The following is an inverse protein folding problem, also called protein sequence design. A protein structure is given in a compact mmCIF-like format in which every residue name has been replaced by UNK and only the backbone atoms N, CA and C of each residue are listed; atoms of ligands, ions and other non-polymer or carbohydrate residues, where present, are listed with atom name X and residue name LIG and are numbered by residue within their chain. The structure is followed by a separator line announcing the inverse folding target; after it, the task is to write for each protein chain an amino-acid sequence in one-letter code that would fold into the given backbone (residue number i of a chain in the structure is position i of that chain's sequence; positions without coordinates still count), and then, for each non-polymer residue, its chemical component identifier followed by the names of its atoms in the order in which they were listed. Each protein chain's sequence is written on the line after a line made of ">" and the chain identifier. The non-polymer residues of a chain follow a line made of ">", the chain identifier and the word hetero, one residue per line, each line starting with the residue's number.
data_IF_820393698038
#
_entry.id   IF_820393698038
#
_cell.length_a   1.000
_cell.length_b   1.000
_cell.length_c   1.000
_cell.angle_alpha   90.00
_cell.angle_beta   90.00
_cell.angle_gamma   90.00
#
_symmetry.space_group_name_H-M   'P 1'
#
loop_
_entity.id
_entity.type
_entity.pdbx_description
1 polymer ?
#
# COMPACT_ATOMS: atom_id res chain seq x y z
N UNK A 1 27.14 47.10 6.12
CA UNK A 1 27.78 48.08 5.82
C UNK A 1 28.73 47.88 4.74
N UNK A 2 28.82 48.46 3.48
CA UNK A 2 30.26 48.49 2.72
C UNK A 2 31.33 49.11 3.58
N UNK A 3 32.68 48.28 3.17
CA UNK A 3 33.96 48.78 3.75
C UNK A 3 34.03 49.85 3.36
N UNK A 4 34.45 51.27 3.79
CA UNK A 4 34.94 52.34 3.04
C UNK A 4 36.10 52.71 2.12
N UNK A 5 36.64 51.11 1.89
CA UNK A 5 37.79 51.30 1.02
C UNK A 5 37.81 51.21 -0.29
N UNK A 6 36.71 50.94 -0.78
CA UNK A 6 36.39 50.80 -2.52
C UNK A 6 36.81 51.92 -3.32
N UNK A 7 36.85 53.14 -2.69
CA UNK A 7 37.17 54.60 -3.19
C UNK A 7 38.42 54.60 -2.93
N UNK A 8 39.22 55.43 -4.12
CA UNK A 8 40.80 55.68 -4.01
C UNK A 8 41.36 56.37 -2.98
N UNK A 9 42.48 55.93 -2.53
CA UNK A 9 43.48 56.14 -1.57
C UNK A 9 43.36 57.84 -1.67
N UNK A 10 43.39 58.52 -0.17
CA UNK A 10 43.88 59.26 0.43
C UNK A 10 44.79 59.55 0.30
N UNK A 11 45.77 60.64 -0.23
CA UNK A 11 47.03 61.14 -0.81
C UNK A 11 47.92 61.21 0.93
N UNK A 12 47.25 61.75 1.86
CA UNK A 12 47.50 62.35 3.30
C UNK A 12 47.65 61.20 3.80
N UNK A 13 47.67 59.52 3.44
CA UNK A 13 47.47 58.35 3.92
C UNK A 13 49.43 57.72 3.76
N UNK A 14 49.86 58.84 2.32
CA UNK A 14 51.34 58.22 1.97
C UNK A 14 52.41 58.24 2.54
N UNK A 15 53.23 57.79 3.48
CA UNK A 15 54.38 58.12 4.30
C UNK A 15 55.91 58.08 3.95
N UNK A 16 55.55 57.69 2.10
CA UNK A 16 56.99 57.18 1.46
C UNK A 16 56.91 58.30 -0.03
N UNK A 17 56.10 59.76 0.32
CA UNK A 17 56.19 60.75 -1.09
C UNK A 17 57.28 61.19 -2.02
N UNK A 18 58.30 60.84 -1.25
CA UNK A 18 59.92 61.32 -2.05
C UNK A 18 60.06 59.56 -2.95
N UNK A 19 60.17 59.72 -4.27
CA UNK A 19 60.48 58.83 -5.21
C UNK A 19 59.47 57.90 -6.22
N UNK A 20 58.11 58.60 -5.74
CA UNK A 20 57.09 57.84 -7.09
C UNK A 20 56.61 58.85 -7.29
N UNK A 21 56.43 59.35 -8.59
CA UNK A 21 55.48 59.99 -9.41
C UNK A 21 54.12 60.13 -8.72
N UNK A 22 53.88 60.62 -7.92
CA UNK A 22 52.42 60.73 -7.40
C UNK A 22 50.85 60.58 -8.27
N UNK A 23 51.16 61.83 -8.82
CA UNK A 23 50.52 62.54 -10.03
C UNK A 23 50.09 61.22 -10.80
N UNK A 24 50.70 60.20 -11.62
CA UNK A 24 50.24 59.54 -12.21
C UNK A 24 49.65 57.89 -11.68
N UNK A 25 49.67 57.93 -10.79
CA UNK A 25 48.71 57.45 -9.91
C UNK A 25 47.62 57.71 -9.87
N UNK A 26 47.22 58.60 -9.66
CA UNK A 26 45.89 59.29 -9.52
C UNK A 26 45.05 58.72 -10.27
N UNK A 27 43.33 58.69 -10.10
CA UNK A 27 42.57 58.20 -11.11
C UNK A 27 41.70 59.09 -10.95
N UNK A 28 40.96 59.17 -12.16
CA UNK A 28 40.32 60.38 -13.43
C UNK A 28 39.07 60.42 -12.54
N UNK A 29 38.05 59.77 -11.61
CA UNK A 29 37.09 59.86 -11.56
C UNK A 29 37.22 60.44 -10.12
N UNK A 30 37.96 59.82 -8.58
CA UNK A 30 37.88 60.53 -7.41
C UNK A 30 39.15 61.56 -7.47
N UNK A 31 40.09 61.47 -8.17
CA UNK A 31 41.21 62.38 -7.97
C UNK A 31 42.15 61.65 -6.72
N UNK A 32 42.13 60.75 -6.42
CA UNK A 32 43.14 60.01 -4.84
C UNK A 32 43.98 59.10 -5.84
N UNK A 33 44.50 58.50 -4.90
CA UNK A 33 45.52 57.72 -5.61
C UNK A 33 44.67 56.42 -5.61
N UNK A 34 45.50 55.32 -6.46
CA UNK A 34 44.44 54.37 -7.42
C UNK A 34 44.42 53.16 -6.22
N UNK A 35 43.32 52.59 -6.08
CA UNK A 35 42.84 51.57 -5.35
C UNK A 35 42.14 50.41 -6.22
N UNK A 36 42.50 49.58 -6.46
CA UNK A 36 42.40 48.27 -6.92
C UNK A 36 42.31 48.35 -8.92
N UNK A 37 43.43 49.24 -9.50
CA UNK A 37 43.06 50.03 -10.20
C UNK A 37 42.44 48.89 -11.44
N UNK A 38 41.96 49.56 -12.77
CA UNK A 38 41.62 48.79 -13.78
C UNK A 38 41.35 49.85 -15.00
N UNK A 39 42.02 49.53 -16.30
CA UNK A 39 42.47 50.76 -17.50
C UNK A 39 41.35 50.57 -18.08
N UNK A 40 41.23 51.42 -18.96
CA UNK A 40 40.22 51.38 -20.15
C UNK A 40 41.38 50.64 -21.20
N UNK A 41 40.38 49.83 -21.96
CA UNK A 41 41.39 49.26 -23.67
C UNK A 41 41.48 50.14 -24.47
N UNK A 42 40.80 51.21 -24.81
CA UNK A 42 40.90 52.16 -25.71
C UNK A 42 41.82 53.39 -25.75
N UNK A 43 41.67 53.79 -24.19
CA UNK A 43 42.30 55.26 -23.90
C UNK A 43 43.51 55.09 -22.65
N UNK A 44 43.58 53.63 -22.64
CA UNK A 44 44.85 53.44 -21.27
C UNK A 44 44.71 54.40 -19.94
N UNK A 45 43.73 55.46 -19.92
CA UNK A 45 43.13 55.38 -18.84
C UNK A 45 43.21 54.95 -17.87
N UNK A 46 43.26 54.80 -16.25
CA UNK A 46 43.74 54.46 -15.08
C UNK A 46 42.47 54.68 -14.48
N UNK A 47 41.78 53.94 -13.93
CA UNK A 47 40.63 54.28 -12.76
C UNK A 47 40.49 53.61 -11.50
N UNK A 48 40.36 53.53 -10.43
CA UNK A 48 39.68 52.72 -9.41
C UNK A 48 38.67 51.99 -9.47
N UNK A 49 38.29 50.48 -8.96
CA UNK A 49 37.52 49.59 -9.74
C UNK A 49 36.36 49.90 -9.50
N UNK A 50 36.01 50.26 -7.74
CA UNK A 50 34.28 50.85 -7.62
C UNK A 50 34.27 52.49 -8.35
N UNK A 51 35.06 53.21 -8.40
CA UNK A 51 34.48 54.17 -9.48
C UNK A 51 34.21 54.12 -10.63
N UNK A 52 34.86 53.59 -11.66
CA UNK A 52 34.57 53.29 -12.54
C UNK A 52 32.88 51.92 -12.74
N UNK A 53 33.21 51.58 -12.49
CA UNK A 53 31.66 50.10 -11.65
C UNK A 53 30.22 51.70 -11.46
N UNK A 54 31.29 52.26 -10.73
CA UNK A 54 29.64 53.42 -9.99
C UNK A 54 29.11 54.12 -11.11
N UNK A 55 30.22 54.77 -12.30
CA UNK A 55 29.83 55.28 -12.88
C UNK A 55 28.91 55.01 -14.11
N UNK A 56 29.62 53.52 -14.34
CA UNK A 56 28.68 52.62 -15.48
C UNK A 56 27.60 52.16 -14.76
N UNK A 57 27.20 52.07 -13.94
CA UNK A 57 25.99 51.69 -13.13
C UNK A 57 24.29 52.70 -12.85
N UNK A 58 25.25 54.12 -13.19
CA UNK A 58 24.27 55.41 -13.10
C UNK A 58 24.48 55.70 -14.47
N UNK A 59 24.17 54.53 -15.16
CA UNK A 59 23.14 54.31 -16.52
C UNK A 59 24.54 55.13 -18.12
N UNK A 60 25.94 54.92 -17.63
CA UNK A 60 26.89 55.55 -18.87
C UNK A 60 26.89 54.32 -18.89
N UNK A 61 27.57 53.98 -20.79
CA UNK A 61 28.34 52.94 -21.07
C UNK A 61 30.00 53.62 -21.68
N UNK A 62 30.10 54.73 -21.88
CA UNK A 62 30.97 55.36 -22.03
C UNK A 62 32.04 55.38 -21.06
N UNK A 63 33.80 55.41 -21.44
CA UNK A 63 34.69 56.09 -20.49
C UNK A 63 34.38 57.27 -20.37
N UNK A 64 34.68 58.00 -18.90
CA UNK A 64 34.74 59.39 -18.57
C UNK A 64 35.72 60.20 -19.51
N UNK A 65 36.76 59.72 -20.01
CA UNK A 65 37.11 60.70 -21.03
C UNK A 65 36.53 60.69 -22.31
N UNK A 66 35.61 60.32 -22.64
CA UNK A 66 34.41 60.88 -23.29
C UNK A 66 34.68 60.39 -25.02
N UNK A 67 35.33 59.29 -25.08
CA UNK A 67 35.72 58.74 -26.76
C UNK A 67 35.05 57.31 -27.25
N UNK A 68 34.77 56.87 -26.48
CA UNK A 68 34.32 55.04 -27.05
C UNK A 68 33.48 54.40 -25.61
N UNK A 69 32.78 53.33 -25.78
CA UNK A 69 32.12 52.34 -25.11
C UNK A 69 33.59 52.19 -23.88
N UNK A 70 33.19 51.73 -22.59
CA UNK A 70 33.89 51.25 -21.77
C UNK A 70 34.20 49.59 -21.97
N UNK A 71 35.53 49.33 -22.06
CA UNK A 71 35.90 48.30 -22.04
C UNK A 71 37.10 48.02 -20.96
N UNK A 72 36.89 47.20 -20.19
CA UNK A 72 37.86 46.98 -18.86
C UNK A 72 38.80 46.33 -19.38
N UNK A 73 40.15 46.64 -18.94
CA UNK A 73 41.21 46.00 -19.22
C UNK A 73 42.66 45.84 -17.84
N UNK A 74 42.98 44.43 -17.81
CA UNK A 74 43.92 44.54 -16.88
C UNK A 74 44.73 46.18 -16.25
N UNK A 75 45.29 46.31 -15.61
CA UNK A 75 46.31 47.68 -15.26
C UNK A 75 47.74 47.12 -15.65
N UNK A 76 48.55 47.97 -16.53
CA UNK A 76 49.83 47.51 -16.51
C UNK A 76 50.92 47.26 -15.28
N UNK A 77 51.34 46.26 -15.32
CA UNK A 77 52.40 45.89 -14.54
C UNK A 77 53.26 46.99 -13.64
N UNK A 78 53.68 48.36 -14.34
CA UNK A 78 53.89 49.46 -13.97
C UNK A 78 53.84 49.82 -13.06
N UNK A 79 52.38 50.33 -13.37
CA UNK A 79 51.70 51.20 -12.40
C UNK A 79 50.78 50.29 -10.94
N UNK A 80 51.15 48.79 -11.41
CA UNK A 80 51.05 48.25 -9.91
C UNK A 80 52.47 47.89 -9.60
N UNK A 81 53.67 47.90 -10.09
CA UNK A 81 54.56 47.82 -9.84
C UNK A 81 55.24 49.26 -8.54
N UNK A 82 54.65 50.58 -9.20
CA UNK A 82 54.90 51.32 -8.68
C UNK A 82 53.50 51.61 -7.32
N UNK A 83 52.68 50.81 -7.17
CA UNK A 83 51.69 51.11 -6.32
C UNK A 83 52.39 49.86 -5.31
N UNK A 84 52.80 48.93 -5.28
CA UNK A 84 53.60 47.94 -4.50
C UNK A 84 54.22 48.63 -4.00
N UNK A 85 55.06 49.42 -4.35
CA UNK A 85 56.00 50.27 -3.05
C UNK A 85 55.91 51.74 -2.10
N UNK A 86 54.69 51.77 -2.29
CA UNK A 86 53.80 52.67 -1.50
C UNK A 86 53.89 52.14 -0.29
N UNK A 87 54.60 53.26 1.14
CA UNK A 87 53.56 52.97 2.49
C UNK A 87 52.81 53.89 2.59
N UNK A 88 51.82 53.07 3.31
CA UNK A 88 50.37 53.40 3.60
C UNK A 88 50.23 53.01 4.82
N UNK A 89 49.95 54.44 5.38
CA UNK A 89 49.01 54.28 6.92
C UNK A 89 47.46 53.97 7.00
N UNK A 90 47.05 53.21 7.65
CA UNK A 90 45.80 52.46 8.22
C UNK A 90 44.77 53.93 8.42
N UNK A 91 43.44 53.33 7.39
CA UNK A 91 42.19 54.25 7.70
C UNK A 91 41.94 54.58 8.91
N UNK A 92 42.71 54.00 10.36
CA UNK A 92 42.26 54.13 11.40
C UNK A 92 42.78 54.74 12.17
N UNK A 93 44.25 55.39 11.91
CA UNK A 93 45.45 56.17 12.42
C UNK A 93 45.02 57.32 13.26
N UNK A 94 43.86 57.84 12.89
CA UNK A 94 43.06 58.82 13.84
C UNK A 94 42.02 57.97 14.73
N UNK A 95 42.26 57.12 15.20
CA UNK A 95 41.59 56.31 16.46
C UNK A 95 42.59 55.61 16.85
N UNK A 96 44.29 55.58 16.49
CA UNK A 96 45.39 55.00 17.22
C UNK A 96 45.79 54.03 16.44
N UNK A 97 45.60 53.80 15.59
CA UNK A 97 46.06 52.83 14.81
C UNK A 97 47.71 53.34 14.24
N UNK A 98 48.75 53.03 14.38
CA UNK A 98 50.30 53.33 13.96
C UNK A 98 50.61 52.25 12.92
N UNK A 99 50.23 51.32 12.51
CA UNK A 99 50.59 50.29 10.92
C UNK A 99 50.66 51.27 9.91
N UNK A 100 51.99 50.67 9.58
CA UNK A 100 52.36 51.37 7.85
C UNK A 100 52.57 50.14 7.15
N UNK A 101 51.71 49.58 6.35
CA UNK A 101 51.60 48.58 5.47
C UNK A 101 52.14 48.85 3.95
N UNK A 102 52.35 47.91 2.99
CA UNK A 102 52.26 48.04 1.69
C UNK A 102 50.88 47.50 0.70
N UNK A 103 50.93 48.06 -0.23
CA UNK A 103 49.62 48.46 -0.92
C UNK A 103 48.94 47.18 -0.75
N UNK A 104 49.20 46.04 -0.70
CA UNK A 104 48.66 44.66 -0.67
C UNK A 104 48.26 44.28 0.76
N UNK A 105 48.62 44.79 1.59
CA UNK A 105 48.57 44.56 3.02
C UNK A 105 46.86 44.97 3.33
N UNK A 106 47.22 46.15 2.86
CA UNK A 106 46.23 47.49 3.09
C UNK A 106 44.83 46.85 3.47
N UNK A 107 44.10 45.94 2.64
CA UNK A 107 43.02 45.53 2.86
C UNK A 107 43.18 44.71 3.64
N UNK A 108 43.66 43.59 3.96
CA UNK A 108 43.57 42.41 4.75
C UNK A 108 44.48 43.10 6.61
N UNK A 109 44.93 44.04 6.89
CA UNK A 109 44.86 44.71 7.90
C UNK A 109 43.47 45.60 8.12
N UNK A 110 42.82 46.29 7.52
CA UNK A 110 41.83 47.35 7.44
C UNK A 110 40.86 46.74 8.28
N UNK A 111 39.96 45.12 7.59
CA UNK A 111 39.18 44.55 7.43
C UNK A 111 39.62 43.78 9.12
N UNK A 112 40.93 43.51 9.37
CA UNK A 112 41.13 42.95 10.62
C UNK A 112 41.64 44.04 11.96
N UNK A 113 41.48 45.60 11.59
CA UNK A 113 42.43 46.10 12.64
C UNK A 113 41.50 46.54 14.03
N UNK A 114 41.90 46.32 14.84
CA UNK A 114 41.44 46.27 16.11
C UNK A 114 41.00 47.65 16.37
N UNK A 115 41.53 48.87 15.75
CA UNK A 115 41.06 50.21 15.89
C UNK A 115 39.75 50.63 14.91
N UNK A 116 38.79 49.67 13.82
CA UNK A 116 38.08 49.60 13.02
C UNK A 116 36.64 49.53 14.48
N UNK A 117 36.04 50.97 14.50
CA UNK A 117 34.72 51.19 14.54
C UNK A 117 33.60 50.19 14.82
N UNK A 118 32.67 49.50 15.77
CA UNK A 118 31.61 48.64 15.69
C UNK A 118 31.02 49.34 16.52
N UNK A 119 29.59 49.06 16.15
CA UNK A 119 28.61 49.14 16.90
C UNK A 119 27.86 48.08 17.72
N UNK A 120 27.60 48.33 18.74
CA UNK A 120 27.02 47.11 19.87
C UNK A 120 25.81 46.62 19.52
N UNK A 121 25.37 45.83 18.84
CA UNK A 121 24.37 44.92 19.12
C UNK A 121 23.39 45.49 19.51
N UNK A 122 23.29 45.36 21.12
CA UNK A 122 22.46 46.17 22.28
C UNK A 122 21.97 47.53 22.19
N UNK A 123 23.27 48.29 22.61
CA UNK A 123 22.96 49.78 22.81
C UNK A 123 23.46 50.48 21.84
N UNK A 124 23.74 50.28 20.58
CA UNK A 124 23.77 50.87 19.51
C UNK A 124 25.11 51.75 19.65
N UNK A 125 25.53 51.99 20.76
CA UNK A 125 26.76 52.95 20.71
C UNK A 125 27.62 52.32 19.72
N UNK A 126 29.22 52.95 19.83
CA UNK A 126 30.43 52.46 19.16
C UNK A 126 31.25 52.15 19.91
N UNK A 127 32.15 51.64 19.47
CA UNK A 127 33.72 51.03 20.27
C UNK A 127 34.54 50.65 19.10
N UNK A 128 35.73 50.46 19.83
CA UNK A 128 36.68 50.06 19.22
C UNK A 128 36.23 48.34 18.89
N UNK A 129 37.05 47.93 17.88
CA UNK A 129 36.93 46.41 17.59
C UNK A 129 37.42 45.28 18.48
N UNK A 130 38.63 45.66 19.01
CA UNK A 130 39.29 45.51 20.10
C UNK A 130 38.79 45.75 21.54
N UNK A 131 37.98 46.40 21.46
CA UNK A 131 37.25 47.01 22.94
C UNK A 131 36.18 46.11 22.77
N UNK A 132 34.89 45.89 22.13
CA UNK A 132 33.80 45.46 21.60
C UNK A 132 33.08 44.53 22.91
N UNK A 133 34.19 43.32 22.75
CA UNK A 133 34.27 42.06 23.26
C UNK A 133 34.34 42.60 24.79
N UNK A 134 34.99 43.55 25.44
CA UNK A 134 35.11 43.64 26.69
C UNK A 134 33.50 44.61 27.16
N UNK A 135 32.89 45.30 26.09
CA UNK A 135 31.74 46.00 26.01
C UNK A 135 30.71 45.07 25.86
N UNK A 136 30.20 43.91 25.05
CA UNK A 136 29.39 43.12 25.43
C UNK A 136 29.29 42.41 26.63
N UNK A 137 30.27 42.35 26.68
CA UNK A 137 30.64 41.05 28.62
C UNK A 137 30.00 41.98 29.54
N UNK A 138 29.56 43.27 29.24
CA UNK A 138 29.09 44.46 30.80
C UNK A 138 27.91 45.21 30.12
N UNK A 139 27.74 45.16 28.68
CA UNK A 139 26.84 45.75 28.44
C UNK A 139 24.88 45.38 28.78
N UNK A 140 24.31 46.18 29.27
CA UNK A 140 22.89 45.65 30.06
C UNK A 140 21.68 45.75 29.43
N UNK A 141 21.95 46.44 28.25
CA UNK A 141 21.42 46.21 26.51
C UNK A 141 21.42 45.19 25.68
N UNK A 142 22.36 44.66 25.65
CA UNK A 142 22.55 43.26 24.69
C UNK A 142 21.32 42.19 25.16
N UNK A 143 21.06 41.59 24.37
CA UNK A 143 19.69 40.65 24.31
C UNK A 143 20.55 39.14 23.96
N UNK A 144 20.26 38.25 25.06
CA UNK A 144 20.16 37.05 25.14
C UNK A 144 19.01 36.31 24.87
N UNK A 145 19.67 35.10 24.01
CA UNK A 145 18.30 33.47 23.98
C UNK A 145 18.66 32.66 25.24
N UNK A 146 17.88 32.93 25.55
CA UNK A 146 17.92 31.22 27.17
C UNK A 146 18.29 29.85 26.19
N UNK A 147 19.13 29.25 26.62
CA UNK A 147 19.65 27.91 26.29
C UNK A 147 18.24 26.79 26.19
N UNK A 148 17.96 26.61 27.55
CA UNK A 148 16.87 26.15 28.25
C UNK A 148 15.28 26.10 27.52
N UNK A 149 14.83 27.73 27.75
CA UNK A 149 13.53 27.63 27.45
C UNK A 149 13.59 29.04 25.89
N UNK A 150 14.88 28.54 25.12
CA UNK A 150 14.23 30.00 24.06
C UNK A 150 13.84 31.10 23.97
N UNK A 151 13.69 31.68 25.18
CA UNK A 151 13.38 33.17 25.09
C UNK A 151 14.24 34.18 24.86
N UNK A 152 13.97 35.45 24.46
CA UNK A 152 14.77 36.34 24.06
C UNK A 152 15.12 37.46 25.48
N UNK A 153 15.81 37.88 26.03
CA UNK A 153 15.94 38.65 27.02
C UNK A 153 17.16 39.59 27.03
N UNK A 154 16.72 40.75 27.68
CA UNK A 154 17.62 41.95 27.93
C UNK A 154 18.86 41.64 29.38
N UNK A 155 20.07 41.95 29.27
CA UNK A 155 20.71 41.27 30.30
C UNK A 155 20.39 42.22 31.51
N UNK A 156 20.17 43.09 31.14
CA UNK A 156 19.36 44.35 32.66
C UNK A 156 18.12 43.87 32.96
N UNK A 157 17.12 43.00 32.02
CA UNK A 157 15.80 42.66 32.09
C UNK A 157 16.02 40.92 33.22
N UNK A 158 16.82 40.62 33.06
CA UNK A 158 17.28 38.98 33.56
C UNK A 158 16.46 38.65 34.86
N UNK A 159 17.47 39.44 35.76
CA UNK A 159 16.70 39.34 37.07
C UNK A 159 15.03 39.30 37.20
N UNK A 160 13.82 40.13 36.61
CA UNK A 160 12.42 40.67 36.21
C UNK A 160 11.82 39.47 35.42
N UNK A 161 12.37 39.10 34.15
CA UNK A 161 11.59 38.81 33.14
C UNK A 161 12.47 37.62 32.66
N UNK A 162 13.34 36.92 33.01
CA UNK A 162 14.20 35.71 32.60
C UNK A 162 15.08 34.73 33.83
N UNK A 163 14.53 35.24 35.36
CA UNK A 163 15.58 34.15 36.68
C UNK A 163 15.24 32.74 36.49
N UNK A 164 15.68 32.02 36.80
CA UNK A 164 15.42 30.35 36.93
C UNK A 164 13.96 30.02 37.21
N UNK A 165 13.14 30.63 38.01
CA UNK A 165 12.08 30.29 38.37
C UNK A 165 10.77 30.88 37.10
N UNK A 166 11.09 31.66 36.26
CA UNK A 166 10.66 32.24 35.33
C UNK A 166 10.21 31.29 33.77
N UNK A 167 12.38 31.19 33.58
CA UNK A 167 13.12 30.20 33.23
C UNK A 167 12.24 28.85 32.94
N UNK A 168 12.05 28.35 34.16
CA UNK A 168 11.63 26.65 34.27
C UNK A 168 9.93 26.85 34.33
N UNK A 169 9.34 28.13 34.51
CA UNK A 169 7.87 28.52 34.56
C UNK A 169 7.47 28.20 33.03
N UNK A 170 8.16 28.80 32.38
CA UNK A 170 8.01 28.80 30.51
C UNK A 170 8.31 27.44 30.11
N UNK A 171 9.70 26.91 30.40
CA UNK A 171 9.74 25.14 29.89
C UNK A 171 8.66 24.07 30.46
N UNK A 172 8.38 24.74 31.97
CA UNK A 172 7.01 24.00 32.05
C UNK A 172 5.51 24.11 31.07
N UNK A 173 5.98 25.05 30.90
CA UNK A 173 4.05 25.70 30.25
C UNK A 173 4.82 25.35 28.58
N UNK A 174 5.48 25.56 28.23
CA UNK A 174 6.07 24.68 26.75
C UNK A 174 5.57 23.54 26.57
N UNK A 175 6.33 22.65 27.21
CA UNK A 175 6.39 20.78 27.80
C UNK A 175 4.49 21.04 27.24
N UNK A 176 3.87 21.45 28.46
CA UNK A 176 2.41 21.19 28.36
C UNK A 176 1.68 21.74 27.27
N UNK A 177 1.95 22.69 26.81
CA UNK A 177 1.27 23.19 25.15
C UNK A 177 1.36 21.71 23.92
N UNK A 178 3.08 21.19 24.29
CA UNK A 178 3.30 20.21 23.24
C UNK A 178 2.54 19.01 23.32
N UNK A 179 2.50 18.52 25.27
CA UNK A 179 1.82 17.48 25.12
C UNK A 179 0.44 17.33 25.12
N UNK A 180 -0.26 18.78 25.86
CA UNK A 180 -1.66 18.69 24.67
C UNK A 180 -1.80 18.67 23.30
N UNK A 181 -0.90 19.23 22.63
CA UNK A 181 -0.72 19.16 21.10
C UNK A 181 -0.77 17.58 20.29
N UNK A 182 0.21 17.10 20.96
CA UNK A 182 0.54 15.87 21.12
C UNK A 182 -0.91 14.67 21.07
N UNK A 183 -1.42 14.99 22.53
CA UNK A 183 -2.87 14.53 22.86
C UNK A 183 -4.33 14.73 21.78
N UNK A 184 -4.31 16.24 21.55
CA UNK A 184 -5.26 16.47 20.40
C UNK A 184 -4.98 15.29 19.48
N UNK A 185 -3.45 15.13 18.78
CA UNK A 185 -3.52 14.94 17.33
C UNK A 185 -3.64 13.25 17.62
N UNK A 186 -3.31 12.22 18.39
CA UNK A 186 -3.84 11.08 18.68
C UNK A 186 -5.39 10.84 19.09
N UNK A 187 -5.98 11.76 19.87
CA UNK A 187 -7.34 11.88 20.06
C UNK A 187 -7.85 11.92 18.87
N UNK A 188 -7.74 12.84 17.75
CA UNK A 188 -7.99 12.78 16.44
C UNK A 188 -7.81 11.53 15.45
N UNK A 189 -6.72 11.24 15.67
CA UNK A 189 -6.35 10.16 14.80
C UNK A 189 -7.46 8.93 15.22
N UNK A 190 -7.58 8.29 16.60
CA UNK A 190 -8.49 7.32 17.00
C UNK A 190 -10.17 7.51 16.58
N UNK A 191 -10.31 9.15 17.31
CA UNK A 191 -11.57 9.13 16.04
C UNK A 191 -11.93 9.12 14.73
N UNK A 192 -10.92 9.32 14.01
CA UNK A 192 -10.98 8.77 12.05
C UNK A 192 -10.48 7.22 12.47
N UNK A 193 -9.91 6.56 13.07
CA UNK A 193 -9.54 5.22 13.02
C UNK A 193 -11.15 4.52 13.19
N UNK A 194 -11.98 5.03 14.56
CA UNK A 194 -13.61 4.97 14.60
C UNK A 194 -14.08 4.80 14.16
N UNK A 195 -14.50 6.42 13.18
CA UNK A 195 -14.89 6.53 12.23
C UNK A 195 -14.80 5.78 10.98
N UNK A 196 -13.59 5.08 10.22
CA UNK A 196 -13.12 4.64 9.19
C UNK A 196 -13.72 3.08 9.66
N UNK A 197 -13.55 2.61 10.49
CA UNK A 197 -14.23 0.88 10.99
C UNK A 197 -15.65 1.04 11.32
N UNK A 198 -16.14 1.95 11.71
CA UNK A 198 -17.87 2.54 11.43
C UNK A 198 -18.14 1.95 9.49
N UNK A 199 -17.57 3.01 8.93
CA UNK A 199 -18.26 2.95 8.02
C UNK A 199 -17.75 1.40 6.99
N UNK A 200 -16.73 0.82 7.20
CA UNK A 200 -16.38 -0.55 7.04
C UNK A 200 -17.19 -1.46 7.24
N UNK A 201 -17.88 -1.34 8.69
CA UNK A 201 -18.43 -2.55 9.10
C UNK A 201 -19.77 -2.52 8.75
N UNK A 202 -20.13 -0.87 7.89
CA UNK A 202 -21.84 -0.72 7.38
C UNK A 202 -21.95 -1.33 5.91
N UNK A 203 -20.39 -0.91 6.04
CA UNK A 203 -20.14 -1.39 4.06
C UNK A 203 -20.52 -2.94 4.09
N UNK A 204 -19.85 -3.83 4.86
CA UNK A 204 -19.69 -5.10 4.68
C UNK A 204 -20.99 -5.66 5.37
N UNK A 205 -21.96 -4.89 6.29
CA UNK A 205 -23.48 -5.51 6.69
C UNK A 205 -24.06 -5.31 5.37
N UNK A 206 -23.98 -4.10 4.39
CA UNK A 206 -24.59 -3.61 3.22
C UNK A 206 -24.59 -4.78 2.56
N UNK A 207 -22.92 -5.09 2.00
CA UNK A 207 -22.84 -6.48 1.27
C UNK A 207 -23.20 -7.46 1.66
N UNK A 208 -23.13 -7.57 3.00
CA UNK A 208 -23.96 -9.06 3.27
C UNK A 208 -25.55 -9.24 3.27
N UNK A 209 -25.97 -7.79 3.28
CA UNK A 209 -27.54 -8.01 2.77
C UNK A 209 -27.98 -8.32 1.50
N UNK A 210 -27.03 -7.81 0.92
CA UNK A 210 -27.04 -7.90 -0.50
C UNK A 210 -26.91 -9.31 -1.23
N UNK A 211 -25.48 -10.12 -0.61
CA UNK A 211 -25.24 -11.34 -1.12
C UNK A 211 -26.55 -12.36 -0.42
N UNK A 212 -26.81 -12.45 0.70
CA UNK A 212 -28.19 -12.83 1.15
C UNK A 212 -29.62 -12.42 0.49
N UNK A 213 -29.56 -11.45 -0.20
CA UNK A 213 -30.95 -11.90 -1.00
C UNK A 213 -30.67 -12.30 -2.32
N UNK A 214 -29.57 -12.15 -3.08
CA UNK A 214 -28.87 -12.74 -3.79
C UNK A 214 -29.32 -14.65 -3.78
N UNK A 215 -28.79 -15.03 -3.05
CA UNK A 215 -28.96 -16.55 -2.25
C UNK A 215 -30.07 -16.98 -2.73
N UNK A 216 -30.90 -16.16 -1.64
CA UNK A 216 -32.42 -16.36 -1.80
C UNK A 216 -33.06 -16.30 -3.42
N UNK A 217 -32.85 -15.55 -3.96
CA UNK A 217 -33.33 -15.26 -5.70
C UNK A 217 -32.84 -16.65 -6.00
N UNK A 218 -31.16 -17.40 -6.07
CA UNK A 218 -30.86 -18.24 -6.77
C UNK A 218 -31.90 -19.09 -5.88
N UNK A 219 -31.39 -19.80 -4.82
CA UNK A 219 -32.34 -20.86 -3.69
C UNK A 219 -33.74 -20.56 -4.56
N UNK A 220 -34.61 -19.55 -4.55
CA UNK A 220 -35.71 -19.92 -5.24
C UNK A 220 -35.55 -20.22 -6.65
N UNK A 221 -35.13 -19.85 -7.74
CA UNK A 221 -34.79 -20.32 -9.14
C UNK A 221 -34.53 -21.84 -9.39
N UNK A 222 -33.70 -22.30 -8.22
CA UNK A 222 -33.36 -23.69 -8.04
C UNK A 222 -34.76 -24.17 -7.91
N UNK A 223 -35.00 -24.20 -6.81
CA UNK A 223 -36.59 -24.63 -6.48
C UNK A 223 -37.84 -24.99 -7.58
N UNK A 224 -38.01 -23.16 -8.40
CA UNK A 224 -38.47 -23.74 -9.68
C UNK A 224 -38.35 -24.61 -10.89
N UNK A 225 -36.97 -24.68 -10.77
CA UNK A 225 -36.26 -25.63 -11.63
C UNK A 225 -36.32 -26.99 -11.36
N UNK A 226 -36.31 -27.37 -10.44
CA UNK A 226 -36.58 -28.44 -9.61
C UNK A 226 -38.23 -29.03 -9.64
N UNK A 227 -38.80 -28.03 -9.75
CA UNK A 227 -40.56 -28.64 -9.67
C UNK A 227 -40.41 -28.83 -11.30
N UNK A 228 -40.42 -28.08 -12.24
CA UNK A 228 -39.92 -28.35 -13.62
C UNK A 228 -39.85 -29.74 -13.88
N UNK A 229 -38.23 -30.26 -13.65
CA UNK A 229 -37.76 -31.74 -13.87
C UNK A 229 -38.57 -32.85 -13.56
N UNK A 230 -39.66 -32.55 -11.91
CA UNK A 230 -40.37 -33.37 -11.37
C UNK A 230 -41.31 -33.39 -12.61
N UNK A 231 -42.14 -32.55 -12.76
CA UNK A 231 -43.43 -32.36 -14.01
C UNK A 231 -43.13 -32.92 -14.61
N UNK A 232 -41.80 -32.74 -15.71
CA UNK A 232 -41.40 -33.63 -16.90
C UNK A 232 -41.26 -35.21 -16.56
N UNK A 233 -40.42 -35.31 -16.07
CA UNK A 233 -40.50 -36.80 -14.83
C UNK A 233 -41.75 -37.27 -14.48
N UNK A 234 -42.56 -36.89 -14.52
CA UNK A 234 -44.48 -37.14 -13.79
C UNK A 234 -44.88 -37.31 -15.24
N UNK A 235 -44.62 -36.39 -16.59
CA UNK A 235 -45.04 -36.29 -17.66
C UNK A 235 -44.63 -37.48 -18.88
N UNK A 236 -43.39 -37.74 -18.45
CA UNK A 236 -42.74 -38.85 -19.06
C UNK A 236 -43.00 -39.89 -18.87
N UNK A 237 -43.04 -40.39 -17.56
CA UNK A 237 -43.37 -41.79 -17.45
C UNK A 237 -44.92 -41.52 -17.29
N UNK A 238 -45.87 -40.77 -17.15
CA UNK A 238 -47.33 -41.43 -17.91
C UNK A 238 -47.27 -41.81 -19.45
N UNK A 239 -46.20 -40.69 -20.51
CA UNK A 239 -46.68 -41.28 -21.74
C UNK A 239 -45.86 -42.10 -22.02
N UNK A 240 -44.74 -42.67 -21.64
CA UNK A 240 -44.13 -44.14 -21.72
C UNK A 240 -45.21 -44.97 -21.58
N UNK A 241 -46.10 -44.99 -20.11
CA UNK A 241 -46.75 -46.20 -19.50
C UNK A 241 -47.88 -45.62 -20.44
N UNK A 242 -48.37 -45.04 -21.39
CA UNK A 242 -49.58 -44.91 -22.07
C UNK A 242 -49.01 -45.44 -23.64
N UNK A 243 -47.55 -45.47 -23.77
CA UNK A 243 -47.19 -46.10 -25.08
C UNK A 243 -46.87 -47.19 -25.14
N UNK A 244 -46.63 -48.08 -23.51
CA UNK A 244 -46.50 -49.59 -23.10
C UNK A 244 -48.35 -50.05 -23.57
N UNK A 245 -48.98 -49.43 -23.03
CA UNK A 245 -50.35 -50.09 -23.06
C UNK A 245 -50.92 -49.77 -24.45
N UNK A 246 -50.45 -48.78 -25.25
CA UNK A 246 -51.30 -48.77 -26.79
C UNK A 246 -50.16 -50.20 -27.49
N UNK A 247 -48.88 -50.49 -27.20
CA UNK A 247 -48.32 -51.66 -27.66
C UNK A 247 -48.98 -53.17 -27.32
N UNK A 248 -49.47 -52.79 -26.26
CA UNK A 248 -50.33 -54.40 -25.40
C UNK A 248 -51.25 -54.81 -26.15
N UNK A 249 -52.47 -53.30 -26.46
CA UNK A 249 -53.45 -53.30 -27.18
C UNK A 249 -53.51 -53.89 -28.98
N UNK A 250 -52.22 -53.15 -29.97
CA UNK A 250 -52.21 -53.20 -31.00
C UNK A 250 -51.46 -55.02 -31.38
N UNK A 251 -51.09 -55.45 -30.15
CA UNK A 251 -50.36 -56.81 -30.35
C UNK A 251 -50.98 -58.53 -29.94
N UNK A 252 -52.09 -57.42 -29.24
CA UNK A 252 -53.75 -58.94 -29.20
C UNK A 252 -53.23 -59.27 -27.70
N UNK A 253 -51.89 -58.51 -26.75
CA UNK A 253 -51.96 -59.61 -25.68
C UNK A 253 -53.04 -58.98 -24.90
N UNK A 254 -53.28 -59.84 -24.07
CA UNK A 254 -54.32 -59.71 -22.99
C UNK A 254 -54.11 -59.02 -21.91
N UNK A 255 -55.47 -58.15 -21.74
CA UNK A 255 -55.52 -57.25 -20.34
C UNK A 255 -54.73 -57.62 -19.41
N UNK A 256 -53.90 -57.18 -18.51
CA UNK A 256 -53.32 -57.75 -17.18
C UNK A 256 -54.13 -57.26 -16.41
N UNK A 257 -55.40 -58.43 -15.86
CA UNK A 257 -55.87 -58.55 -14.78
C UNK A 257 -57.58 -58.96 -15.79
N UNK A 258 -57.56 -59.64 -16.40
CA UNK A 258 -58.53 -60.29 -17.39
C UNK A 258 -58.38 -61.61 -17.42
N UNK A 259 -57.91 -62.53 -16.47
CA UNK A 259 -57.82 -63.86 -16.21
C UNK A 259 -59.03 -64.43 -15.10
N UNK A 260 -59.56 -65.07 -15.47
CA UNK A 260 -60.24 -66.01 -14.73
C UNK A 260 -59.28 -66.52 -13.88
N UNK A 261 -59.83 -66.44 -12.01
CA UNK A 261 -59.13 -67.14 -11.45
C UNK A 261 -58.95 -68.39 -11.37
N UNK A 262 -57.75 -68.97 -12.20
CA UNK A 262 -57.78 -70.47 -12.60
C UNK A 262 -57.61 -71.28 -10.86
N UNK A 263 -59.07 -71.43 -10.45
CA UNK A 263 -59.18 -72.15 -9.30
C UNK A 263 -57.98 -73.70 -9.13
N UNK A 264 -57.28 -73.62 -8.20
CA UNK A 264 -56.48 -75.03 -8.25
C UNK A 264 -57.82 -76.08 -7.35
N UNK A 265 -58.42 -76.98 -8.80
CA UNK A 265 -59.55 -77.81 -8.36
C UNK A 265 -59.04 -78.89 -7.21
N UNK A 266 -59.01 -78.32 -5.68
CA UNK A 266 -58.53 -79.63 -4.97
C UNK A 266 -57.42 -79.86 -4.74
N UNK A 267 -56.17 -79.36 -5.55
CA UNK A 267 -55.05 -79.87 -5.73
C UNK A 267 -54.10 -79.39 -4.77
N UNK A 268 -53.10 -80.86 -3.93
CA UNK A 268 -52.02 -80.09 -3.15
C UNK A 268 -50.67 -79.87 -3.43
N UNK A 269 -49.74 -79.21 -3.09
CA UNK A 269 -48.43 -78.78 -3.27
C UNK A 269 -48.08 -79.74 -3.94
N UNK A 270 -46.77 -79.89 -4.63
CA UNK A 270 -46.09 -80.35 -5.13
C UNK A 270 -44.84 -80.72 -4.13
N UNK A 271 -44.36 -80.11 -3.45
CA UNK A 271 -43.15 -79.99 -2.78
C UNK A 271 -44.23 -80.37 -1.33
N UNK A 272 -44.75 -79.85 -0.55
CA UNK A 272 -44.91 -80.38 0.73
C UNK A 272 -46.66 -81.06 0.86
N UNK A 273 -47.00 -81.46 -0.30
CA UNK A 273 -48.20 -82.89 -0.22
C UNK A 273 -49.60 -82.19 0.12
N UNK A 274 -49.35 -80.75 0.95
CA UNK A 274 -50.68 -80.94 1.76
C UNK A 274 -51.20 -78.99 1.56
N UNK A 275 -50.82 -78.07 1.36
CA UNK A 275 -51.35 -77.15 1.18
C UNK A 275 -52.32 -76.29 -0.13
N UNK A 276 -53.39 -75.65 -0.10
CA UNK A 276 -54.27 -74.97 -1.11
C UNK A 276 -53.80 -73.77 -0.74
N UNK A 277 -53.57 -73.45 -0.16
CA UNK A 277 -53.11 -71.34 0.23
C UNK A 277 -53.03 -70.39 -0.68
N UNK A 278 -52.30 -70.70 -2.01
CA UNK A 278 -51.58 -69.95 -2.72
C UNK A 278 -52.14 -70.30 -4.12
N UNK A 279 -52.64 -69.00 -5.20
CA UNK A 279 -53.32 -69.24 -6.44
C UNK A 279 -52.14 -68.68 -7.41
N UNK A 280 -52.23 -68.97 -8.57
CA UNK A 280 -51.20 -68.06 -10.10
C UNK A 280 -51.86 -67.23 -10.62
N UNK A 281 -51.08 -66.03 -10.71
CA UNK A 281 -51.61 -64.57 -11.19
C UNK A 281 -50.81 -64.33 -12.91
N UNK A 282 -50.27 -65.47 -12.99
CA UNK A 282 -49.44 -65.14 -14.67
C UNK A 282 -50.25 -65.75 -15.53
N UNK A 283 -49.97 -65.82 -16.90
CA UNK A 283 -50.52 -66.10 -17.89
C UNK A 283 -51.00 -67.45 -17.94
N UNK A 284 -51.37 -67.86 -18.99
CA UNK A 284 -52.42 -69.26 -19.08
C UNK A 284 -51.72 -70.26 -20.23
N UNK A 285 -50.30 -69.68 -20.62
CA UNK A 285 -49.52 -71.09 -21.43
C UNK A 285 -48.55 -71.28 -20.13
N UNK A 286 -47.93 -70.21 -19.42
CA UNK A 286 -47.09 -70.56 -18.52
C UNK A 286 -47.56 -71.52 -17.64
N UNK A 287 -48.95 -71.71 -16.98
CA UNK A 287 -49.75 -72.29 -16.40
C UNK A 287 -49.96 -73.64 -17.03
N UNK A 288 -49.72 -74.09 -18.50
CA UNK A 288 -50.30 -74.79 -18.97
C UNK A 288 -48.78 -75.56 -19.26
N UNK A 289 -47.55 -75.17 -19.50
CA UNK A 289 -46.28 -75.55 -18.98
C UNK A 289 -45.97 -76.12 -17.66
N UNK A 290 -46.58 -75.47 -16.65
CA UNK A 290 -46.25 -76.04 -15.09
C UNK A 290 -46.69 -77.08 -15.12
N UNK A 291 -48.47 -77.47 -15.72
CA UNK A 291 -49.03 -78.61 -15.10
C UNK A 291 -48.62 -79.94 -16.02
N UNK A 292 -47.66 -79.54 -17.46
CA UNK A 292 -46.77 -80.72 -17.82
C UNK A 292 -44.94 -80.46 -17.54
N UNK A 293 -44.58 -80.33 -16.05
CA UNK A 293 -43.18 -80.45 -15.60
C UNK A 293 -42.30 -81.59 -15.79
N UNK A 294 -43.49 -82.88 -15.90
CA UNK A 294 -42.76 -84.39 -16.73
C UNK A 294 -42.08 -84.12 -17.48
N UNK A 295 -42.56 -83.35 -18.54
CA UNK A 295 -41.68 -83.06 -20.34
C UNK A 295 -40.82 -81.96 -20.25
N UNK A 296 -40.45 -81.53 -18.74
CA UNK A 296 -39.29 -80.40 -18.93
C UNK A 296 -38.17 -80.79 -19.27
N UNK A 297 -37.51 -79.97 -19.96
CA UNK A 297 -36.29 -79.88 -20.41
C UNK A 297 -35.23 -79.53 -19.04
N UNK A 298 -34.03 -80.12 -18.93
CA UNK A 298 -32.92 -79.33 -17.99
C UNK A 298 -32.94 -78.02 -17.75
N UNK A 299 -32.70 -77.25 -18.90
CA UNK A 299 -32.96 -75.77 -18.63
C UNK A 299 -34.18 -75.15 -18.14
N UNK A 300 -34.97 -76.14 -18.37
CA UNK A 300 -36.75 -75.16 -17.93
C UNK A 300 -36.72 -75.57 -16.34
N UNK A 301 -36.13 -76.93 -15.84
CA UNK A 301 -36.29 -76.75 -14.40
C UNK A 301 -35.31 -76.07 -13.55
N UNK A 302 -34.09 -76.21 -14.34
CA UNK A 302 -32.96 -75.64 -13.17
C UNK A 302 -33.47 -73.47 -13.51
N UNK A 303 -34.47 -73.32 -14.47
CA UNK A 303 -34.84 -71.94 -14.75
C UNK A 303 -35.94 -71.49 -13.82
N UNK A 304 -36.50 -73.04 -13.58
CA UNK A 304 -37.70 -72.50 -11.69
C UNK A 304 -37.15 -73.03 -10.70
N UNK A 305 -35.85 -73.43 -10.65
CA UNK A 305 -35.51 -73.57 -9.10
C UNK A 305 -34.57 -72.61 -9.28
N UNK A 306 -34.02 -71.69 -9.94
CA UNK A 306 -33.46 -70.06 -9.95
C UNK A 306 -34.21 -69.21 -9.56
N UNK A 307 -35.65 -69.37 -8.99
CA UNK A 307 -36.60 -68.55 -8.02
C UNK A 307 -37.21 -67.58 -9.24
N UNK A 308 -36.81 -67.36 -10.70
CA UNK A 308 -37.60 -66.57 -11.33
C UNK A 308 -38.85 -66.15 -11.73
N UNK A 309 -39.64 -67.75 -11.75
CA UNK A 309 -41.02 -67.68 -11.75
C UNK A 309 -42.44 -67.53 -10.73
N UNK A 310 -41.70 -67.83 -9.22
CA UNK A 310 -42.41 -67.63 -8.08
C UNK A 310 -43.12 -66.08 -7.75
N UNK A 311 -42.51 -65.65 -8.15
CA UNK A 311 -43.45 -63.87 -7.86
C UNK A 311 -44.90 -63.85 -8.74
N UNK A 312 -45.15 -65.08 -9.08
CA UNK A 312 -46.51 -65.31 -10.05
C UNK A 312 -47.10 -65.74 -9.43
N UNK A 313 -46.93 -66.19 -8.11
CA UNK A 313 -47.48 -67.12 -7.01
C UNK A 313 -47.96 -66.12 -5.86
N UNK A 314 -49.49 -65.54 -5.61
CA UNK A 314 -50.26 -64.86 -4.08
C UNK A 314 -50.64 -65.66 -3.51
N UNK A 315 -50.28 -65.43 -2.48
CA UNK A 315 -50.82 -66.61 -0.98
C UNK A 315 -52.39 -65.73 -1.12
N UNK A 316 -53.49 -66.82 -0.70
CA UNK A 316 -54.76 -66.60 -0.35
C UNK A 316 -55.35 -65.76 1.09
N UNK A 317 -56.17 -64.66 0.83
CA UNK A 317 -56.28 -63.82 2.68
C UNK A 317 -57.05 -64.74 3.47
N UNK A 318 -56.97 -65.98 2.97
CA UNK A 318 -57.85 -66.99 4.11
C UNK A 318 -56.62 -68.09 4.30
N UNK A 319 -55.48 -68.12 3.79
CA UNK A 319 -54.50 -68.88 4.11
C UNK A 319 -54.03 -69.42 5.53
N UNK A 320 -54.32 -70.11 6.03
CA UNK A 320 -54.05 -70.60 7.37
C UNK A 320 -52.42 -71.69 7.60
N UNK A 321 -51.64 -71.66 6.55
CA UNK A 321 -50.51 -72.03 6.86
C UNK A 321 -49.12 -71.15 7.47
N UNK A 322 -48.78 -71.37 7.96
CA UNK A 322 -47.45 -70.43 8.79
C UNK A 322 -45.92 -70.67 8.01
N UNK A 323 -45.25 -70.82 7.30
CA UNK A 323 -44.85 -71.04 6.90
C UNK A 323 -44.54 -69.66 5.50
N UNK A 324 -43.65 -69.11 5.85
CA UNK A 324 -43.24 -68.19 4.97
C UNK A 324 -41.73 -68.66 4.39
N UNK A 325 -41.48 -67.63 2.99
CA UNK A 325 -40.62 -68.28 1.90
C UNK A 325 -39.68 -69.36 2.34
N UNK A 326 -39.14 -70.70 1.68
CA UNK A 326 -37.56 -71.18 2.45
C UNK A 326 -36.75 -69.94 1.54
N UNK A 327 -35.66 -69.46 2.49
CA UNK A 327 -34.38 -68.47 1.61
C UNK A 327 -33.43 -69.47 1.64
N UNK A 328 -33.56 -69.67 -0.14
CA UNK A 328 -32.10 -70.47 -0.47
C UNK A 328 -31.10 -70.05 -0.70
N UNK A 329 -30.05 -70.28 -0.30
CA UNK A 329 -28.39 -69.73 -0.58
C UNK A 329 -27.94 -69.08 -1.39
N UNK A 330 -27.74 -68.08 -1.66
CA UNK A 330 -25.99 -68.18 -2.67
C UNK A 330 -26.45 -68.16 -3.67
N UNK A 331 -25.45 -67.45 -4.37
CA UNK A 331 -24.11 -67.43 -5.24
C UNK A 331 -23.80 -66.50 -6.23
N UNK A 332 -22.45 -65.79 -5.37
CA UNK A 332 -21.54 -65.01 -6.64
C UNK A 332 -20.69 -65.62 -7.76
N UNK A 333 -21.15 -65.25 -9.16
CA UNK A 333 -19.80 -65.36 -10.12
C UNK A 333 -19.47 -63.86 -10.55
N UNK A 334 -18.54 -63.20 -11.31
CA UNK A 334 -18.15 -63.11 -12.07
C UNK A 334 -17.83 -64.05 -13.25
N UNK A 335 -17.66 -62.57 -14.42
CA UNK A 335 -17.23 -63.10 -15.85
C UNK A 335 -17.24 -61.81 -17.16
N UNK A 336 -16.68 -61.10 -17.79
CA UNK A 336 -15.18 -61.47 -17.97
C UNK A 336 -15.03 -60.52 -19.38
N UNK A 337 -14.23 -58.93 -19.23
CA UNK A 337 -13.53 -58.80 -20.32
C UNK A 337 -14.12 -58.11 -21.26
N UNK A 338 -14.07 -57.06 -22.49
CA UNK A 338 -12.48 -56.99 -22.97
C UNK A 338 -12.27 -55.69 -23.65
N UNK A 339 -10.99 -54.69 -23.15
CA UNK A 339 -10.24 -53.66 -23.41
C UNK A 339 -10.65 -53.27 -25.27
N UNK A 340 -10.78 -51.61 -25.32
CA UNK A 340 -9.86 -51.08 -26.25
C UNK A 340 -9.45 -49.82 -25.60
N UNK A 341 -8.28 -49.21 -26.21
CA UNK A 341 -7.37 -47.80 -26.17
C UNK A 341 -6.16 -48.45 -27.00
N UNK A 342 -5.72 -47.21 -27.45
CA UNK A 342 -5.29 -45.77 -26.99
C UNK A 342 -5.00 -44.91 -28.19
N UNK A 343 -5.02 -43.95 -28.03
CA UNK A 343 -4.31 -42.80 -28.79
C UNK A 343 -4.10 -41.33 -27.92
N UNK A 344 -3.52 -41.15 -26.90
CA UNK A 344 -2.08 -40.50 -27.01
C UNK A 344 -2.54 -38.69 -27.30
N UNK A 345 -1.80 -37.84 -26.97
CA UNK A 345 -1.00 -37.66 -25.72
C UNK A 345 -0.96 -36.67 -25.29
N UNK A 346 -0.12 -37.12 -23.87
CA UNK A 346 0.61 -36.37 -23.38
C UNK A 346 0.72 -35.11 -23.58
N UNK A 347 1.20 -34.18 -22.22
CA UNK A 347 1.93 -34.36 -21.47
C UNK A 347 2.24 -32.86 -20.04
N UNK A 348 2.44 -32.98 -18.90
CA UNK A 348 2.99 -34.30 -17.94
C UNK A 348 2.79 -33.10 -16.93
N UNK A 349 2.70 -33.40 -15.47
CA UNK A 349 3.44 -33.12 -14.67
C UNK A 349 3.25 -32.20 -13.59
N UNK A 350 3.23 -31.81 -12.20
CA UNK A 350 3.34 -32.59 -11.13
C UNK A 350 2.30 -31.84 -9.88
N UNK A 351 1.41 -32.68 -9.30
CA UNK A 351 2.09 -33.05 -7.32
C UNK A 351 1.94 -32.03 -6.83
N UNK A 352 1.98 -31.59 -5.82
CA UNK A 352 0.99 -32.25 -4.73
C UNK A 352 0.00 -31.79 -3.83
N UNK A 353 -0.89 -32.53 -3.44
CA UNK A 353 -1.78 -33.92 -2.94
C UNK A 353 -1.82 -34.08 -1.23
N UNK A 354 -3.09 -33.69 -0.79
CA UNK A 354 -3.45 -34.42 0.65
C UNK A 354 -5.06 -33.37 1.25
N UNK A 355 -6.06 -34.23 0.98
CA UNK A 355 -6.51 -33.84 2.36
C UNK A 355 -6.93 -35.38 2.79
N UNK A 356 -6.74 -35.35 4.18
CA UNK A 356 -7.58 -37.03 4.70
C UNK A 356 -8.80 -36.51 5.46
N UNK A 357 -9.46 -37.48 5.36
CA UNK A 357 -10.91 -37.75 5.71
C UNK A 357 -10.71 -37.85 7.40
N UNK A 358 -12.19 -37.73 7.98
CA UNK A 358 -12.16 -37.63 9.44
C UNK A 358 -12.25 -39.41 9.73
N UNK A 359 -12.44 -39.99 10.58
CA UNK A 359 -12.79 -41.00 11.36
C UNK A 359 -12.91 -40.55 13.19
N UNK A 360 -14.03 -41.67 13.37
CA UNK A 360 -14.55 -42.02 15.03
C UNK A 360 -14.84 -40.68 15.58
N UNK A 361 -15.99 -40.74 15.50
CA UNK A 361 -17.31 -40.12 17.18
C UNK A 361 -17.22 -41.67 18.08
N UNK A 362 -17.02 -41.63 19.53
CA UNK A 362 -17.30 -41.83 20.50
C UNK A 362 -18.31 -41.48 21.41
N UNK A 363 -18.85 -42.30 21.95
CA UNK A 363 -20.12 -41.91 23.10
C UNK A 363 -19.23 -41.58 24.41
N UNK A 364 -19.88 -41.13 25.23
CA UNK A 364 -19.98 -41.08 26.71
C UNK A 364 -19.03 -39.94 27.18
N UNK A 365 -19.43 -39.23 28.53
CA UNK A 365 -20.92 -39.82 29.15
C UNK A 365 -21.27 -37.82 30.06
N UNK A 366 -22.00 -38.38 30.89
CA UNK A 366 -22.42 -36.97 32.18
C UNK A 366 -21.33 -36.73 32.60
N UNK A 367 -21.49 -35.06 33.39
CA UNK A 367 -22.12 -35.00 34.73
C UNK A 367 -22.08 -33.49 35.18
N UNK A 368 -22.99 -33.53 35.59
CA UNK A 368 -23.73 -32.16 36.20
C UNK A 368 -22.97 -30.96 36.80
N UNK A 369 -23.10 -30.09 37.06
CA UNK A 369 -23.10 -28.81 37.54
C UNK A 369 -24.16 -27.37 37.05
#
# INVERSE_FOLDING_TARGET
>A
MASTNDVGLAPDRIRNPSGTHLEDLNCLICHNILWKPVACQQCEAYFCSACIRKWLTDGRIDCPLGRESYMERACSRFVNTLLSKLQIACIYESKGCREILPYEAVEKHETQCGYQPQQCPGCRSSFLKSEIETHISRCELIEFTCDDCKIVYKRRDASQNHNDVICVKEQFRQYRCQSQEEMRQLKKQFQQDIDKSQTEFKQLKEQFQQDACQSQKQIKQLKEDLDKLQHDYSTNTANVAQSIINIIQQHQFATPGTYEALDCKGRRCIKCGQCRDWYFIGDAETWKSIRNNKKWTWNERNRWDEDLVYDHFKRRDDATCPTQRPVSQQHSSAFRRRAISPVFSQYKQNNIGGITDHHYCLCEDNIVA
#
